data_IF_481044632659
#
_entry.id   IF_481044632659
#
_cell.length_a   1.000
_cell.length_b   1.000
_cell.length_c   1.000
_cell.angle_alpha   90.00
_cell.angle_beta   90.00
_cell.angle_gamma   90.00
#
_symmetry.space_group_name_H-M   'P 1'
#
loop_
_entity.id
_entity.type
_entity.pdbx_description
1 polymer ?
#
# COMPACT_ATOMS: atom_id res chain seq x y z
N UNK A 1 13.76 -30.16 5.21
CA UNK A 1 12.30 -29.22 4.44
C UNK A 1 12.61 -28.30 4.29
N UNK A 2 12.43 -27.97 2.18
CA UNK A 2 12.96 -26.29 1.92
C UNK A 2 12.73 -25.49 2.41
N UNK A 3 13.39 -24.01 2.76
CA UNK A 3 13.14 -22.97 3.27
C UNK A 3 12.11 -22.39 2.57
N UNK A 4 10.61 -22.27 2.38
CA UNK A 4 9.69 -21.37 1.75
C UNK A 4 9.46 -20.25 2.53
N UNK A 5 9.60 -18.90 1.30
CA UNK A 5 9.22 -17.97 1.75
C UNK A 5 8.27 -17.62 0.99
N UNK A 6 7.19 -17.07 1.48
CA UNK A 6 5.52 -16.35 1.43
C UNK A 6 5.41 -14.94 1.20
N UNK A 7 5.25 -14.34 0.54
CA UNK A 7 4.79 -12.95 0.60
C UNK A 7 3.45 -12.15 0.33
N UNK A 8 2.41 -12.16 1.03
CA UNK A 8 1.15 -11.86 0.46
C UNK A 8 1.34 -10.44 0.63
N UNK A 9 0.65 -10.02 -0.60
CA UNK A 9 0.66 -8.08 -0.88
C UNK A 9 -0.86 -7.87 -1.23
N UNK A 10 -1.53 -6.79 -0.51
CA UNK A 10 -2.81 -6.92 -0.43
C UNK A 10 -2.70 -5.38 0.16
N UNK A 11 -4.00 -4.79 -1.41
CA UNK A 11 -3.99 -3.35 -1.60
C UNK A 11 -5.05 -2.87 -0.57
N UNK A 12 -5.10 -2.09 0.03
CA UNK A 12 -6.10 -1.41 0.84
C UNK A 12 -7.50 -1.05 0.22
N UNK A 13 -8.65 -1.29 1.16
CA UNK A 13 -10.23 -1.23 0.12
C UNK A 13 -10.78 0.00 -0.17
N UNK A 14 -12.02 -0.22 -0.88
CA UNK A 14 -12.07 1.32 -1.02
C UNK A 14 -12.03 2.51 -0.01
N UNK A 15 -11.82 3.65 -1.13
CA UNK A 15 -11.10 4.76 -0.20
C UNK A 15 -12.77 5.78 0.29
N UNK A 16 -12.31 6.50 0.90
CA UNK A 16 -13.81 7.11 1.12
C UNK A 16 -14.26 8.08 0.65
N UNK A 17 -12.64 9.32 0.33
CA UNK A 17 -12.93 9.86 -0.54
C UNK A 17 -13.20 10.30 -2.05
N UNK A 18 -13.53 8.90 -2.33
CA UNK A 18 -13.79 8.40 -3.82
C UNK A 18 -15.80 8.60 -4.05
N UNK A 19 -15.99 7.99 -2.57
CA UNK A 19 -17.37 7.67 -2.87
C UNK A 19 -17.94 9.56 -1.96
N UNK A 20 -16.98 10.06 -1.57
CA UNK A 20 -17.15 11.56 -1.17
C UNK A 20 -16.32 12.55 -1.81
N UNK A 21 -16.09 13.01 -2.86
CA UNK A 21 -15.08 13.98 -3.23
C UNK A 21 -15.15 15.58 -2.87
N UNK A 22 -16.15 15.66 -1.92
CA UNK A 22 -16.14 17.21 -0.91
C UNK A 22 -14.73 16.86 0.36
N UNK A 23 -14.59 15.68 0.41
CA UNK A 23 -14.40 15.23 1.24
C UNK A 23 -12.65 16.03 1.42
N UNK A 24 -12.55 16.36 0.56
CA UNK A 24 -10.81 17.00 0.49
C UNK A 24 -11.20 18.26 1.02
N UNK A 25 -12.06 18.94 0.66
CA UNK A 25 -12.14 20.33 0.42
C UNK A 25 -13.08 20.50 2.34
N UNK A 26 -13.87 19.82 2.38
CA UNK A 26 -13.58 19.25 4.29
C UNK A 26 -12.78 19.44 4.98
N UNK A 27 -11.87 18.79 4.68
CA UNK A 27 -10.61 19.08 6.27
C UNK A 27 -9.56 19.80 5.29
N UNK A 28 -9.32 20.57 4.01
CA UNK A 28 -8.52 21.39 4.33
C UNK A 28 -9.64 22.79 5.05
N UNK A 29 -10.53 22.94 5.22
CA UNK A 29 -11.38 24.05 5.95
C UNK A 29 -11.18 23.45 7.11
N UNK A 30 -11.47 22.82 7.74
CA UNK A 30 -10.78 22.00 9.23
C UNK A 30 -9.47 22.09 9.82
N UNK A 31 -8.61 22.39 8.72
CA UNK A 31 -7.12 22.25 9.31
C UNK A 31 -6.68 20.60 9.42
N UNK A 32 -7.55 19.64 9.02
CA UNK A 32 -6.48 18.52 8.88
C UNK A 32 -6.44 17.82 8.02
N UNK A 33 -5.54 16.39 7.63
CA UNK A 33 -4.68 15.79 6.74
C UNK A 33 -5.82 15.51 5.93
N UNK A 34 -5.40 16.17 4.56
CA UNK A 34 -6.30 15.47 3.52
C UNK A 34 -5.56 13.98 2.69
N UNK A 35 -4.36 13.97 2.70
CA UNK A 35 -3.78 12.63 2.28
C UNK A 35 -3.96 11.25 2.86
N UNK A 36 -4.59 11.48 3.57
CA UNK A 36 -4.83 10.06 4.99
C UNK A 36 -6.12 9.93 4.38
N UNK A 37 -7.60 9.93 3.60
CA UNK A 37 -8.55 9.12 3.63
C UNK A 37 -8.78 8.19 4.25
N UNK A 38 -9.54 7.77 5.28
CA UNK A 38 -10.09 6.62 5.50
C UNK A 38 -10.59 5.64 4.35
N UNK A 39 -11.37 3.93 4.90
CA UNK A 39 -11.89 3.01 3.94
C UNK A 39 -13.48 4.11 4.04
N UNK A 40 -14.23 3.96 2.71
CA UNK A 40 -15.88 3.70 3.03
C UNK A 40 -16.44 2.51 3.74
N UNK A 41 -17.44 2.87 3.71
CA UNK A 41 -18.46 2.05 3.64
C UNK A 41 -17.75 0.78 3.24
N UNK A 42 -18.37 0.36 1.61
CA UNK A 42 -17.52 -0.62 0.90
C UNK A 42 -16.41 -1.37 0.97
N UNK A 43 -15.17 -0.22 1.10
CA UNK A 43 -13.69 -0.74 1.63
C UNK A 43 -13.85 -1.36 2.99
N UNK A 44 -14.84 -0.91 3.68
CA UNK A 44 -14.41 -1.43 5.12
C UNK A 44 -15.62 -2.94 4.95
N UNK A 45 -16.45 -3.44 4.08
CA UNK A 45 -17.21 -4.51 3.37
C UNK A 45 -15.61 -5.69 3.34
N UNK A 46 -15.42 -5.12 2.03
CA UNK A 46 -14.01 -5.48 1.17
C UNK A 46 -13.10 -6.15 2.32
N UNK A 47 -12.30 -5.22 3.52
CA UNK A 47 -11.85 -5.25 4.24
C UNK A 47 -11.82 -6.67 5.00
N UNK A 48 -13.24 -6.63 5.71
CA UNK A 48 -13.89 -7.91 6.06
C UNK A 48 -13.89 -8.96 5.35
N UNK A 49 -13.91 -8.99 4.61
CA UNK A 49 -15.01 -10.67 3.75
C UNK A 49 -13.13 -10.96 3.00
N UNK A 50 -12.10 -10.18 2.43
CA UNK A 50 -10.77 -10.68 2.63
C UNK A 50 -10.19 -11.54 3.57
N UNK A 51 -10.35 -10.21 4.81
CA UNK A 51 -9.77 -11.09 5.79
C UNK A 51 -10.52 -12.68 6.28
N UNK A 52 -11.60 -12.79 6.30
CA UNK A 52 -12.30 -14.24 6.51
C UNK A 52 -11.36 -14.80 5.07
N UNK A 53 -11.79 -14.73 4.45
CA UNK A 53 -11.31 -15.33 3.56
C UNK A 53 -9.86 -16.01 2.97
N UNK A 54 -9.22 -14.86 3.43
CA UNK A 54 -7.42 -15.10 3.80
C UNK A 54 -6.71 -15.87 4.96
N UNK A 55 -7.68 -15.69 5.99
CA UNK A 55 -7.39 -16.35 7.20
C UNK A 55 -7.77 -18.49 7.03
N UNK A 56 -9.15 -18.14 6.32
CA UNK A 56 -9.44 -19.59 6.50
C UNK A 56 -8.61 -20.23 5.24
N UNK A 57 -7.66 -19.88 5.11
CA UNK A 57 -6.48 -20.55 3.77
C UNK A 57 -5.34 -20.49 4.51
N UNK A 58 -5.02 -19.59 5.25
CA UNK A 58 -3.50 -19.13 5.81
C UNK A 58 -3.44 -19.05 7.19
N UNK A 59 -4.22 -19.27 7.85
CA UNK A 59 -4.51 -19.12 9.47
C UNK A 59 -3.09 -19.22 10.47
N UNK A 60 -2.48 -20.65 9.95
CA UNK A 60 -1.52 -20.97 10.53
C UNK A 60 -0.21 -21.11 10.13
N UNK A 61 0.23 -20.21 8.91
CA UNK A 61 1.34 -20.40 8.16
C UNK A 61 1.78 -18.43 8.28
N UNK A 62 0.86 -17.67 8.76
CA UNK A 62 1.36 -16.18 8.91
C UNK A 62 2.09 -16.00 9.61
N UNK A 63 3.19 -15.75 9.88
CA UNK A 63 3.88 -14.97 11.19
C UNK A 63 3.99 -14.00 11.41
N UNK A 64 3.78 -12.86 10.37
CA UNK A 64 3.90 -11.38 10.54
C UNK A 64 2.64 -10.75 9.47
N UNK A 65 2.01 -9.44 10.06
CA UNK A 65 1.45 -8.27 9.66
C UNK A 65 1.96 -7.36 9.65
N UNK A 66 2.40 -7.00 8.22
CA UNK A 66 3.14 -5.28 7.98
C UNK A 66 1.95 -4.53 7.56
N UNK A 67 2.01 -3.45 7.77
CA UNK A 67 1.50 -2.29 7.38
C UNK A 67 2.23 -1.06 7.11
N UNK A 68 1.50 -0.34 6.00
CA UNK A 68 1.63 0.98 5.65
C UNK A 68 1.15 1.71 6.47
N UNK A 69 1.65 2.89 6.84
CA UNK A 69 1.29 4.09 8.15
C UNK A 69 -0.03 4.64 7.64
N UNK A 70 -0.51 4.63 6.67
CA UNK A 70 -1.67 5.22 6.40
C UNK A 70 -2.70 4.70 6.94
N UNK A 71 -4.44 5.47 7.29
CA UNK A 71 -5.13 4.93 8.00
C UNK A 71 -6.23 3.91 7.13
N UNK A 72 -6.27 3.98 5.97
CA UNK A 72 -6.86 3.18 5.26
C UNK A 72 -6.48 2.06 4.94
N UNK A 73 -5.33 1.43 5.03
CA UNK A 73 -4.54 0.42 5.11
C UNK A 73 -4.41 -0.24 6.37
N UNK A 74 -4.43 1.01 7.65
CA UNK A 74 -4.51 -0.06 8.86
C UNK A 74 -5.49 -0.75 9.23
N UNK A 75 -6.61 -0.25 8.68
CA UNK A 75 -8.27 -0.43 8.77
C UNK A 75 -8.08 -1.33 7.66
N UNK A 76 -7.46 -1.70 6.82
CA UNK A 76 -7.73 -2.98 5.93
C UNK A 76 -6.79 -4.09 6.43
N UNK A 77 -5.64 -3.64 7.50
CA UNK A 77 -5.28 -5.15 7.90
C UNK A 77 -6.10 -5.46 9.30
N UNK A 78 -6.79 -4.59 9.99
CA UNK A 78 -7.34 -4.65 10.95
C UNK A 78 -8.30 -5.81 11.41
N UNK A 79 -9.34 -6.78 10.56
CA UNK A 79 -9.76 -7.97 10.46
C UNK A 79 -9.18 -9.04 10.00
N UNK A 80 -7.92 -8.74 9.88
CA UNK A 80 -6.74 -9.91 9.26
C UNK A 80 -6.30 -10.25 10.68
N UNK A 81 -5.76 -9.16 11.48
CA UNK A 81 -4.93 -8.77 12.58
C UNK A 81 -5.87 -9.49 13.78
N UNK A 82 -7.29 -8.94 14.32
CA UNK A 82 -8.29 -9.69 15.02
C UNK A 82 -8.13 -11.19 14.72
N UNK A 83 -8.50 -11.57 13.71
CA UNK A 83 -9.06 -13.43 13.02
C UNK A 83 -7.17 -13.69 13.32
N UNK A 84 -6.52 -13.74 13.25
CA UNK A 84 -5.37 -14.10 13.20
C UNK A 84 -4.56 -14.14 14.67
N UNK A 85 -4.77 -12.96 15.32
CA UNK A 85 -4.30 -12.95 16.52
C UNK A 85 -2.90 -11.94 17.09
N UNK A 86 -2.46 -12.00 15.47
CA UNK A 86 -1.20 -10.96 15.10
C UNK A 86 -1.17 -9.51 15.34
N UNK A 87 -0.34 -8.89 15.85
CA UNK A 87 -0.06 -7.72 15.87
C UNK A 87 0.41 -6.60 14.17
N UNK A 88 -0.29 -5.56 14.40
CA UNK A 88 0.03 -5.08 12.94
C UNK A 88 1.40 -4.07 13.07
N UNK A 89 2.65 -4.24 12.29
CA UNK A 89 3.80 -3.59 12.70
C UNK A 89 3.87 -2.54 11.53
N UNK A 90 3.83 -1.43 12.04
CA UNK A 90 3.91 -0.10 10.83
C UNK A 90 5.07 0.08 10.10
N UNK A 91 5.03 -0.60 8.64
CA UNK A 91 6.23 -0.29 8.28
C UNK A 91 5.93 0.85 6.86
N UNK A 92 6.97 1.64 7.33
CA UNK A 92 7.15 2.91 6.32
C UNK A 92 7.53 2.78 5.11
N UNK A 93 8.41 1.90 5.05
CA UNK A 93 8.92 0.78 3.56
C UNK A 93 7.58 0.42 2.65
N UNK A 94 6.15 0.48 3.12
CA UNK A 94 5.01 -0.16 2.50
C UNK A 94 4.02 1.21 2.44
N UNK A 95 4.92 2.57 2.75
CA UNK A 95 4.01 4.30 2.11
C UNK A 95 3.86 3.89 0.66
N UNK A 96 2.46 4.70 0.58
CA UNK A 96 1.97 5.27 -0.58
C UNK A 96 3.70 6.08 -1.65
N UNK A 97 3.31 5.69 -3.01
CA UNK A 97 4.19 6.65 -3.94
C UNK A 97 4.08 8.45 -3.62
N UNK A 98 5.15 8.79 -3.47
CA UNK A 98 5.03 10.32 -3.15
C UNK A 98 5.13 10.93 -1.49
N UNK A 99 5.30 9.69 -0.72
CA UNK A 99 5.39 9.55 1.05
C UNK A 99 6.35 10.89 0.80
N UNK A 100 5.68 11.81 2.26
CA UNK A 100 6.39 12.78 2.60
C UNK A 100 7.49 12.30 4.01
N UNK A 101 8.33 12.10 4.14
CA UNK A 101 8.79 11.61 5.08
C UNK A 101 8.89 12.62 6.55
N UNK A 102 8.58 12.06 7.81
CA UNK A 102 8.79 12.60 8.83
C UNK A 102 7.42 12.81 9.68
N UNK A 103 7.39 12.98 11.07
CA UNK A 103 6.17 13.08 11.47
C UNK A 103 4.74 14.04 11.81
N UNK A 104 5.39 14.92 10.70
CA UNK A 104 4.42 15.76 10.58
C UNK A 104 2.97 15.73 9.53
N UNK A 105 2.85 14.57 8.92
CA UNK A 105 2.11 14.22 7.73
C UNK A 105 0.80 13.14 8.17
N UNK A 106 1.74 12.09 9.12
CA UNK A 106 1.06 10.88 9.36
C UNK A 106 1.10 10.92 10.75
N UNK A 107 -0.04 10.21 11.31
CA UNK A 107 0.06 10.35 12.94
C UNK A 107 0.97 8.78 13.20
N UNK A 108 1.43 8.92 14.17
CA UNK A 108 2.75 8.40 15.17
C UNK A 108 2.20 7.02 15.43
N UNK A 109 3.14 5.47 15.06
CA UNK A 109 2.28 4.44 15.26
C UNK A 109 1.37 4.70 16.93
N UNK A 110 2.02 5.35 17.91
CA UNK A 110 1.41 5.65 19.72
C UNK A 110 0.07 6.35 19.09
N UNK A 111 0.00 7.39 18.23
CA UNK A 111 -1.18 7.79 18.07
C UNK A 111 -2.22 6.66 17.26
N UNK A 112 -1.29 6.39 16.57
CA UNK A 112 -2.82 5.06 15.57
C UNK A 112 -3.20 4.31 16.91
N UNK A 113 -2.38 3.72 17.83
CA UNK A 113 -2.42 2.62 18.60
C UNK A 113 -3.74 3.01 19.50
N UNK A 114 -4.01 4.32 19.67
CA UNK A 114 -4.95 4.93 20.74
C UNK A 114 -6.05 4.76 19.79
N UNK A 115 -6.42 4.30 18.78
CA UNK A 115 -7.66 4.12 17.87
C UNK A 115 -7.54 2.47 17.29
N UNK A 116 -6.64 1.97 17.50
CA UNK A 116 -6.26 0.77 16.84
C UNK A 116 -5.35 0.08 17.70
N UNK A 117 -5.63 -0.54 18.54
CA UNK A 117 -4.50 -1.65 19.62
C UNK A 117 -4.23 -2.46 19.08
N UNK A 118 -4.42 -3.09 17.65
CA UNK A 118 -3.78 -3.92 17.19
C UNK A 118 -2.15 -3.67 16.59
N UNK A 119 -1.96 -2.09 16.53
CA UNK A 119 -0.53 -1.82 16.15
C UNK A 119 0.72 -2.18 17.40
N UNK A 120 1.67 -2.81 16.39
CA UNK A 120 2.62 -2.75 17.33
C UNK A 120 3.78 -1.64 18.03
N UNK A 121 3.64 -1.83 19.03
CA UNK A 121 4.79 -0.34 19.46
C UNK A 121 6.00 -0.54 19.39
N UNK A 122 6.09 -2.31 19.25
CA UNK A 122 7.69 -2.23 19.69
C UNK A 122 8.51 -2.49 18.32
N UNK A 123 7.78 -2.44 17.47
CA UNK A 123 8.05 -2.61 15.97
C UNK A 123 9.09 -1.51 15.46
N UNK A 124 10.24 -1.81 15.00
CA UNK A 124 10.89 -0.84 14.11
C UNK A 124 11.05 -0.97 12.49
N UNK A 125 10.83 -0.37 12.10
CA UNK A 125 10.56 0.05 10.35
C UNK A 125 11.84 -0.41 9.80
N UNK A 126 12.17 -1.40 8.83
CA UNK A 126 12.75 -2.11 8.17
C UNK A 126 13.44 -1.00 7.58
N UNK A 127 12.69 -0.14 6.63
CA UNK A 127 13.19 1.02 5.88
C UNK A 127 12.19 2.13 6.13
N UNK A 128 13.06 3.35 5.98
CA UNK A 128 12.28 4.88 6.06
C UNK A 128 12.24 5.33 4.99
N UNK A 129 10.63 6.15 4.70
CA UNK A 129 11.01 6.53 3.32
C UNK A 129 11.67 8.06 3.57
N UNK A 130 12.61 8.74 2.55
CA UNK A 130 13.45 9.73 2.38
C UNK A 130 12.92 10.56 1.36
N UNK A 131 13.14 12.26 1.79
CA UNK A 131 12.22 13.05 0.65
C UNK A 131 13.53 12.83 -0.32
N UNK A 132 13.28 13.11 -1.95
CA UNK A 132 14.10 13.93 -3.04
C UNK A 132 14.53 15.14 -2.95
N UNK A 133 15.82 15.96 -2.75
CA UNK A 133 16.32 16.54 -2.42
C UNK A 133 15.71 17.98 -3.86
N UNK A 134 14.84 19.00 -3.20
CA UNK A 134 14.11 19.72 -3.95
C UNK A 134 13.19 19.72 -4.97
N UNK A 135 12.70 18.10 -3.76
CA UNK A 135 11.17 18.04 -4.49
C UNK A 135 9.95 18.13 -3.31
N UNK A 136 8.88 18.41 -3.85
CA UNK A 136 7.90 18.68 -2.65
C UNK A 136 6.48 18.21 -3.29
N UNK A 137 5.90 17.63 -2.38
CA UNK A 137 4.26 17.40 -2.67
C UNK A 137 3.54 18.29 -2.64
N UNK A 138 2.52 18.52 -3.76
CA UNK A 138 1.40 19.33 -4.33
C UNK A 138 0.16 19.31 -2.67
N UNK A 139 0.52 18.48 -2.11
CA UNK A 139 -1.14 18.53 -1.58
C UNK A 139 -0.57 18.87 0.03
N UNK A 140 0.51 18.56 0.32
CA UNK A 140 1.23 18.80 1.71
C UNK A 140 2.22 19.90 1.82
N UNK A 141 2.83 20.57 0.77
CA UNK A 141 3.59 21.46 0.58
C UNK A 141 5.12 21.07 1.24
N UNK A 142 4.99 19.81 1.60
CA UNK A 142 5.95 19.66 2.15
C UNK A 142 7.09 18.52 1.56
N UNK A 143 8.48 18.34 1.91
CA UNK A 143 9.71 17.82 1.03
C UNK A 143 9.27 15.97 0.94
N UNK A 144 9.03 15.57 -0.48
CA UNK A 144 8.41 14.38 -0.41
C UNK A 144 9.26 13.28 -1.15
N UNK A 145 9.07 12.14 -1.23
CA UNK A 145 10.02 11.10 -2.65
C UNK A 145 9.15 11.84 -3.75
N UNK A 146 10.44 11.78 -4.96
CA UNK A 146 9.84 11.55 -5.78
C UNK A 146 9.21 10.61 -6.57
N UNK A 147 8.44 10.75 -7.16
CA UNK A 147 7.79 9.66 -7.92
C UNK A 147 8.13 8.41 -8.84
N UNK A 148 8.48 7.48 -9.52
CA UNK A 148 9.28 6.62 -10.21
C UNK A 148 10.67 6.55 -9.89
N UNK A 149 11.59 7.38 -10.45
CA UNK A 149 13.19 7.05 -9.90
C UNK A 149 13.59 6.75 -7.90
N UNK A 150 12.41 7.75 -7.23
CA UNK A 150 12.85 7.38 -5.81
C UNK A 150 12.00 6.48 -5.10
N UNK A 151 10.47 6.50 -6.01
CA UNK A 151 9.97 5.83 -5.18
C UNK A 151 10.17 4.20 -6.02
N UNK A 152 10.72 3.61 -7.22
CA UNK A 152 11.21 2.03 -7.50
C UNK A 152 12.34 1.87 -6.65
N UNK A 153 13.22 2.63 -6.39
CA UNK A 153 14.49 2.64 -5.98
C UNK A 153 13.76 2.38 -4.41
N UNK A 154 13.21 2.99 -3.83
CA UNK A 154 12.34 2.50 -2.17
C UNK A 154 12.31 1.07 -2.45
N UNK A 155 11.42 0.52 -3.51
CA UNK A 155 10.90 -0.74 -3.36
C UNK A 155 11.82 -1.54 -3.79
N UNK A 156 12.47 -1.21 -4.53
CA UNK A 156 14.44 -2.53 -4.79
C UNK A 156 14.68 -2.59 -4.05
N UNK A 157 14.92 -1.29 -2.89
CA UNK A 157 15.39 -1.62 -1.20
C UNK A 157 15.08 -2.46 -0.55
N UNK A 158 13.25 -2.00 -0.13
CA UNK A 158 12.69 -2.61 0.38
C UNK A 158 11.99 -4.19 0.01
N UNK A 159 12.40 -5.01 -1.12
CA UNK A 159 12.36 -6.03 -1.49
C UNK A 159 13.55 -6.85 -0.98
N UNK A 160 14.80 -6.54 -0.82
CA UNK A 160 15.56 -7.13 -0.54
C UNK A 160 15.64 -6.78 1.11
N UNK A 161 15.37 -6.31 1.72
CA UNK A 161 14.91 -5.62 3.03
C UNK A 161 13.99 -6.91 3.66
N UNK A 162 13.03 -7.44 3.12
CA UNK A 162 11.80 -8.29 3.33
C UNK A 162 12.52 -9.88 3.27
N UNK A 163 13.58 -9.73 1.90
CA UNK A 163 14.53 -11.33 1.61
C UNK A 163 14.86 -11.22 2.78
N UNK A 164 15.81 -10.51 3.32
CA UNK A 164 16.94 -10.87 4.31
C UNK A 164 15.99 -10.70 5.83
N UNK A 165 15.06 -10.13 6.43
CA UNK A 165 14.39 -10.07 7.60
C UNK A 165 13.34 -11.12 7.71
N UNK A 166 12.65 -12.30 6.51
CA UNK A 166 11.94 -12.88 6.70
C UNK A 166 12.15 -14.00 5.98
N UNK A 167 13.37 -14.61 5.53
CA UNK A 167 13.79 -15.69 5.24
C UNK A 167 12.76 -16.97 5.63
N UNK A 168 12.09 -17.85 5.05
CA UNK A 168 11.75 -19.18 5.62
C UNK A 168 10.22 -18.54 6.28
N UNK A 169 9.86 -17.73 5.94
CA UNK A 169 8.56 -17.40 6.91
C UNK A 169 7.38 -16.46 5.84
N UNK A 170 6.09 -16.71 6.31
CA UNK A 170 4.88 -16.16 5.86
C UNK A 170 4.61 -14.88 6.21
N UNK A 171 4.61 -14.03 5.36
CA UNK A 171 4.39 -12.42 5.92
C UNK A 171 3.45 -11.94 4.94
N UNK A 172 2.45 -11.51 5.86
CA UNK A 172 1.57 -10.20 4.59
C UNK A 172 1.42 -8.89 4.99
N UNK A 173 1.39 -8.14 3.78
CA UNK A 173 2.15 -6.96 3.74
C UNK A 173 0.74 -6.32 3.34
N UNK A 174 0.00 -5.39 3.90
CA UNK A 174 -1.02 -4.63 3.48
C UNK A 174 -0.06 -2.90 3.14
N UNK A 175 -1.03 -2.45 1.38
CA UNK A 175 -0.08 -1.57 1.44
C UNK A 175 -1.11 -0.69 0.22
N UNK A 176 -0.57 -0.20 -0.63
CA UNK A 176 -1.34 0.29 -2.19
C UNK A 176 -1.16 0.09 -3.05
N UNK A 177 -1.71 1.03 -4.29
CA UNK A 177 -2.28 0.51 -5.60
C UNK A 177 -0.76 0.47 -6.29
N UNK A 178 0.45 1.39 -5.49
CA UNK A 178 1.53 1.82 -6.33
C UNK A 178 2.73 0.52 -6.35
N UNK A 179 2.10 -0.12 -4.80
CA UNK A 179 3.21 -1.37 -4.32
C UNK A 179 3.22 -2.57 -5.59
N UNK A 180 2.61 -2.59 -6.68
CA UNK A 180 3.22 -2.97 -7.91
C UNK A 180 4.40 -3.11 -8.11
N UNK A 181 5.66 -2.14 -7.85
CA UNK A 181 6.51 -1.96 -7.69
C UNK A 181 7.40 -2.43 -6.81
N UNK A 182 6.88 -2.93 -5.78
CA UNK A 182 7.43 -4.18 -4.68
C UNK A 182 7.29 -5.60 -5.70
N UNK A 183 6.02 -5.74 -6.33
CA UNK A 183 5.91 -7.06 -7.00
C UNK A 183 6.93 -6.97 -7.37
N UNK A 184 7.28 -6.12 -8.77
CA UNK A 184 7.94 -5.94 -9.69
C UNK A 184 9.59 -6.29 -9.16
N UNK A 185 9.58 -5.54 -8.13
CA UNK A 185 11.25 -5.46 -7.70
C UNK A 185 11.27 -7.22 -6.96
N UNK A 186 10.46 -7.68 -6.38
CA UNK A 186 10.29 -9.54 -6.09
C UNK A 186 10.65 -10.07 -7.55
N UNK A 187 9.78 -10.29 -8.61
CA UNK A 187 10.11 -10.63 -9.11
C UNK A 187 10.93 -10.60 -10.48
N UNK A 188 11.63 -9.53 -10.53
CA UNK A 188 12.68 -8.72 -11.64
C UNK A 188 12.13 -8.55 -12.95
N UNK A 189 10.32 -8.24 -12.99
CA UNK A 189 9.81 -8.21 -14.40
C UNK A 189 9.11 -6.56 -14.32
N UNK A 190 8.71 -6.42 -15.79
CA UNK A 190 8.36 -5.03 -16.06
C UNK A 190 7.11 -4.69 -15.32
N UNK A 191 7.21 -3.72 -14.98
CA UNK A 191 5.57 -3.05 -14.22
C UNK A 191 4.62 -3.04 -14.95
N UNK A 192 4.98 -3.04 -16.06
CA UNK A 192 3.56 -2.11 -17.12
C UNK A 192 2.80 -3.31 -17.30
N UNK A 193 2.34 -4.52 -16.77
CA UNK A 193 1.41 -5.38 -16.99
C UNK A 193 0.92 -6.15 -15.42
N UNK A 194 1.48 -5.26 -14.15
CA UNK A 194 0.83 -5.10 -13.47
C UNK A 194 0.01 -4.23 -12.80
N UNK A 195 -1.54 -4.98 -12.78
CA UNK A 195 -2.59 -4.04 -11.56
C UNK A 195 -3.01 -4.50 -10.18
N UNK A 196 -3.28 -3.82 -9.58
CA UNK A 196 -3.32 -4.19 -8.22
C UNK A 196 -5.10 -3.24 -7.43
N UNK A 197 -6.30 -4.36 -7.93
CA UNK A 197 -7.48 -4.05 -7.02
C UNK A 197 -7.69 -3.90 -5.92
N UNK A 198 -8.91 -2.95 -5.32
CA UNK A 198 -8.60 -2.91 -4.09
C UNK A 198 -9.00 -4.33 -3.23
N UNK A 199 -8.30 -4.46 -2.40
CA UNK A 199 -8.41 -6.00 -1.51
C UNK A 199 -7.86 -7.08 -2.35
N UNK A 200 -6.90 -6.38 -3.56
CA UNK A 200 -6.36 -7.80 -4.65
C UNK A 200 -5.20 -8.26 -3.74
N UNK A 201 -4.83 -9.65 -3.71
CA UNK A 201 -4.27 -10.22 -3.34
C UNK A 201 -2.98 -10.46 -4.44
N UNK A 202 -1.94 -10.38 -3.97
CA UNK A 202 -0.30 -10.84 -4.26
C UNK A 202 -0.14 -12.31 -3.65
N UNK A 203 0.05 -12.95 -3.91
CA UNK A 203 1.24 -14.24 -3.40
C UNK A 203 2.29 -14.89 -4.48
N UNK A 204 3.36 -14.45 -3.53
CA UNK A 204 4.71 -14.51 -4.22
C UNK A 204 5.33 -15.38 -2.97
N UNK A 205 6.29 -16.34 -4.01
CA UNK A 205 7.00 -17.42 -2.83
C UNK A 205 8.09 -17.87 -3.85
N UNK A 206 9.02 -18.24 -2.95
CA UNK A 206 10.16 -18.46 -3.14
C UNK A 206 11.07 -19.51 -2.53
N UNK A 207 11.69 -20.57 -2.55
CA UNK A 207 12.14 -21.75 -2.08
C UNK A 207 13.99 -21.49 -1.90
N UNK A 208 14.55 -21.35 -0.52
CA UNK A 208 15.42 -21.16 -0.27
C UNK A 208 16.34 -19.50 -1.09
N UNK A 209 17.41 -19.80 -1.72
CA UNK A 209 17.86 -18.75 -2.70
C UNK A 209 17.27 -18.69 -3.94
N UNK A 210 16.16 -19.35 -4.29
CA UNK A 210 15.92 -19.29 -5.71
C UNK A 210 15.40 -18.08 -6.22
N UNK A 211 14.69 -17.71 -7.37
CA UNK A 211 13.81 -16.50 -7.72
C UNK A 211 12.60 -16.87 -6.95
N UNK A 212 11.95 -15.57 -7.19
CA UNK A 212 10.20 -15.06 -6.17
C UNK A 212 9.74 -15.54 -7.66
N UNK A 213 8.80 -16.57 -7.21
CA UNK A 213 7.57 -16.44 -7.96
C UNK A 213 6.29 -16.20 -8.40
N UNK A 214 5.48 -15.99 -8.81
CA UNK A 214 4.27 -15.26 -8.73
C UNK A 214 2.96 -16.38 -8.65
N UNK A 215 2.75 -16.80 -7.18
CA UNK A 215 1.52 -17.72 -7.46
C UNK A 215 -0.04 -17.07 -8.13
N UNK A 216 -0.37 -15.89 -7.17
CA UNK A 216 -1.44 -15.58 -7.65
C UNK A 216 -1.36 -13.53 -7.84
N UNK A 217 -2.22 -13.47 -8.92
CA UNK A 217 -2.37 -12.09 -8.84
C UNK A 217 -3.45 -11.04 -8.58
N UNK A 218 -3.46 -10.35 -7.83
CA UNK A 218 -3.59 -8.93 -7.06
C UNK A 218 -4.52 -8.17 -8.04
N UNK A 219 -4.78 -8.09 -9.21
CA UNK A 219 -5.71 -8.01 -10.29
C UNK A 219 -7.02 -7.37 -10.07
N UNK A 220 -7.39 -8.62 -9.57
CA UNK A 220 -8.60 -8.56 -8.98
C UNK A 220 -9.06 -8.93 -7.53
N UNK A 221 -10.25 -8.97 -7.25
CA UNK A 221 -10.32 -8.91 -5.93
C UNK A 221 -11.51 -10.28 -6.18
N UNK A 222 -11.80 -11.17 -7.01
CA UNK A 222 -12.58 -12.09 -7.20
C UNK A 222 -11.89 -12.85 -6.34
N UNK A 223 -13.44 -13.86 -5.76
CA UNK A 223 -13.04 -15.10 -5.07
C UNK A 223 -12.80 -14.78 -3.71
N UNK A 224 -12.78 -13.78 -3.20
CA UNK A 224 -12.16 -13.14 -1.66
C UNK A 224 -13.24 -12.57 -1.36
N UNK A 225 -13.91 -11.54 -1.89
CA UNK A 225 -15.03 -10.37 -1.72
C UNK A 225 -15.98 -11.40 -2.40
N UNK A 226 -17.58 -10.68 -1.62
CA UNK A 226 -18.56 -10.96 -2.26
C UNK A 226 -19.06 -9.75 -3.56
N UNK A 227 -19.43 -10.76 -4.86
CA UNK A 227 -19.92 -9.72 -5.82
C UNK A 227 -20.83 -8.17 -5.86
N UNK A 228 -21.42 -7.97 -4.11
CA UNK A 228 -21.57 -7.06 -3.81
C UNK A 228 -20.29 -6.13 -3.82
N UNK A 229 -19.57 -7.13 -2.91
CA UNK A 229 -18.11 -6.11 -3.10
C UNK A 229 -16.72 -5.92 -3.74
N UNK A 230 -17.12 -6.69 -4.86
CA UNK A 230 -16.62 -6.66 -6.16
C UNK A 230 -16.08 -5.40 -7.14
N UNK A 231 -15.26 -4.94 -6.76
CA UNK A 231 -14.59 -3.95 -7.76
C UNK A 231 -14.46 -4.70 -8.91
N UNK A 232 -14.67 -3.63 -10.13
CA UNK A 232 -14.22 -3.95 -11.92
C UNK A 232 -13.06 -3.06 -11.94
N UNK A 233 -12.56 -2.07 -11.40
CA UNK A 233 -11.06 -1.12 -11.58
C UNK A 233 -9.70 -1.79 -10.69
N UNK A 234 -8.98 -1.76 -11.28
CA UNK A 234 -7.81 -1.92 -10.58
C UNK A 234 -6.35 -0.75 -11.82
N UNK A 235 -5.98 -0.52 -10.51
CA UNK A 235 -4.50 0.49 -10.95
C UNK A 235 -3.35 0.31 -10.75
N UNK A 236 -2.61 0.34 -12.11
CA UNK A 236 -1.53 0.15 -13.10
C UNK A 236 -0.97 0.89 -13.03
N UNK A 237 0.81 0.60 -13.16
CA UNK A 237 1.49 1.83 -13.53
C UNK A 237 2.06 1.28 -15.14
N UNK A 238 1.64 2.51 -16.03
CA UNK A 238 2.24 2.41 -17.12
C UNK A 238 3.93 2.78 -17.52
N UNK A 239 4.56 2.30 -18.97
CA UNK A 239 5.62 2.46 -18.97
C UNK A 239 6.23 3.82 -18.80
N UNK A 240 5.52 5.21 -19.72
CA UNK A 240 5.73 6.14 -19.42
C UNK A 240 5.80 6.64 -17.86
N UNK A 241 5.07 6.21 -16.75
CA UNK A 241 5.77 6.58 -15.52
C UNK A 241 6.99 6.38 -15.31
N UNK A 242 7.75 5.56 -15.59
CA UNK A 242 9.19 5.29 -15.58
C UNK A 242 10.37 5.75 -16.58
N UNK A 243 10.07 6.13 -17.25
CA UNK A 243 10.90 6.61 -18.90
C UNK A 243 11.16 7.81 -18.90
N UNK A 244 10.44 8.76 -17.65
CA UNK A 244 10.19 10.37 -18.15
C UNK A 244 11.03 11.51 -16.73
N UNK A 245 11.90 12.23 -17.02
CA UNK A 245 12.33 12.68 -15.89
C UNK A 245 11.77 13.52 -14.76
N UNK A 246 11.17 13.01 -13.73
CA UNK A 246 10.19 13.37 -12.71
C UNK A 246 10.20 14.62 -12.22
N UNK A 247 11.12 15.67 -12.69
CA UNK A 247 11.35 16.43 -11.78
C UNK A 247 9.94 17.89 -12.71
N UNK A 248 9.87 16.86 -13.98
CA UNK A 248 9.20 18.12 -14.85
C UNK A 248 7.92 18.08 -14.87
N UNK A 249 7.32 16.62 -15.04
CA UNK A 249 5.95 16.08 -15.12
C UNK A 249 4.83 15.86 -14.47
N UNK A 250 5.65 15.93 -13.38
CA UNK A 250 4.32 15.79 -12.28
C UNK A 250 3.83 16.85 -11.44
N UNK A 251 4.75 18.28 -11.43
CA UNK A 251 4.51 19.44 -11.89
C UNK A 251 3.46 20.08 -12.20
N UNK A 252 2.56 19.41 -13.28
CA UNK A 252 1.41 20.39 -13.71
C UNK A 252 0.60 19.70 -14.61
N UNK A 253 0.76 18.44 -15.09
CA UNK A 253 0.17 17.35 -16.10
C UNK A 253 -0.85 16.97 -15.44
N UNK A 254 -2.36 17.77 -15.76
CA UNK A 254 -3.50 16.51 -15.05
C UNK A 254 -3.81 15.51 -16.43
N UNK A 255 -2.87 15.05 -17.18
CA UNK A 255 -2.69 13.80 -18.53
C UNK A 255 -2.16 12.60 -17.24
N UNK A 256 -1.54 12.27 -16.17
CA UNK A 256 -1.06 11.40 -15.71
C UNK A 256 -2.23 10.30 -15.34
N UNK A 257 -1.93 9.07 -15.94
CA UNK A 257 -3.17 8.28 -15.83
C UNK A 257 -3.14 7.32 -14.45
N UNK A 258 -3.72 7.04 -13.51
CA UNK A 258 -3.57 6.92 -12.44
C UNK A 258 -3.85 7.70 -11.27
N UNK A 259 -2.57 8.79 -11.91
CA UNK A 259 -2.70 10.06 -10.67
C UNK A 259 -3.43 11.37 -10.85
N UNK A 260 -4.15 10.95 -11.83
CA UNK A 260 -5.22 11.81 -12.13
C UNK A 260 -7.21 11.82 -11.15
N UNK A 261 -6.48 10.31 -11.13
CA UNK A 261 -7.91 9.52 -9.72
C UNK A 261 -6.93 10.70 -8.58
N UNK A 262 -6.46 10.80 -7.99
CA UNK A 262 -5.82 11.10 -6.60
C UNK A 262 -6.12 12.52 -7.01
N UNK A 263 -5.92 13.32 -8.24
CA UNK A 263 -6.16 14.84 -8.72
C UNK A 263 -6.99 15.34 -8.87
N UNK A 264 -7.32 14.44 -9.80
CA UNK A 264 -9.42 15.39 -9.66
C UNK A 264 -10.80 15.55 -8.74
N UNK A 265 -9.96 15.24 -7.39
CA UNK A 265 -10.71 15.56 -6.42
C UNK A 265 -10.24 17.23 -5.96
N UNK A 266 -9.56 17.87 -6.71
CA UNK A 266 -8.88 18.91 -6.02
C UNK A 266 -9.12 20.22 -7.33
N UNK A 267 -10.23 20.14 -8.11
CA UNK A 267 -10.12 20.74 -9.44
C UNK A 267 -11.37 21.11 -9.88
N UNK A 268 -12.24 21.13 -9.10
CA UNK A 268 -14.09 21.44 -9.28
C UNK A 268 -14.52 22.46 -8.59
N UNK A 269 -14.27 23.02 -8.84
CA UNK A 269 -14.53 24.95 -8.70
C UNK A 269 -15.85 25.06 -6.98
#
# INVERSE_FOLDING_TARGET
MDDISIIYLIRHGDRFDYANPSWAKQQTAAGNLVTDPPLSALGHRQARETAQTFVDNNKNKVSRILSSPYLRVIQTACPTSDLLGLPISIETGLSEAHATPGEHVLPTPEQRFAYFPQVDLEYKPLLHVQATPGYTCRRTGYPCEAFAGAYIKRMERFAKKLEDSFRGQTIVCFSHAASVGLVAALLRCSLTDLKFAPCGIYQLQRTGDGPWELVSSGATNDGHVTENSATTYAWGMGEKHFLEDDSKKYHGSSEGIGLDYFCKVTTSD
#
